data_IF_841086147889
#
_entry.id   IF_841086147889
#
_cell.length_a   1.000
_cell.length_b   1.000
_cell.length_c   1.000
_cell.angle_alpha   90.00
_cell.angle_beta   90.00
_cell.angle_gamma   90.00
#
_symmetry.space_group_name_H-M   'P 1'
#
loop_
_entity.id
_entity.type
_entity.pdbx_description
1 polymer ?
#
# COMPACT_ATOMS: atom_id res chain seq x y z
N UNK A 1 -7.66 -21.02 2.07
CA UNK A 1 -8.90 -20.40 2.24
C UNK A 1 -9.43 -20.19 0.96
N UNK A 2 -10.62 -20.65 0.78
CA UNK A 2 -10.73 -20.92 -0.77
C UNK A 2 -11.47 -19.75 -1.25
N UNK A 3 -11.11 -19.14 -2.37
CA UNK A 3 -11.11 -17.81 -3.48
C UNK A 3 -12.71 -17.95 -3.67
N UNK A 4 -13.42 -18.84 -3.17
CA UNK A 4 -14.91 -18.68 -3.25
C UNK A 4 -15.65 -17.43 -3.75
N UNK A 5 -14.97 -16.17 -2.02
CA UNK A 5 -15.82 -15.15 -2.28
C UNK A 5 -15.30 -14.31 -3.36
N UNK A 6 -14.36 -14.45 -3.82
CA UNK A 6 -13.80 -13.57 -5.36
C UNK A 6 -14.65 -14.43 -6.32
N UNK A 7 -15.47 -15.41 -6.47
CA UNK A 7 -15.78 -15.79 -7.37
C UNK A 7 -17.32 -15.46 -7.61
N UNK A 8 -18.02 -14.62 -6.78
CA UNK A 8 -19.49 -13.87 -6.83
C UNK A 8 -19.23 -13.00 -7.89
N UNK A 9 -20.43 -13.06 -8.91
CA UNK A 9 -20.89 -12.53 -10.11
C UNK A 9 -20.69 -10.66 -9.31
N UNK A 10 -21.05 -10.20 -8.60
CA UNK A 10 -20.68 -9.07 -8.48
C UNK A 10 -19.16 -8.72 -8.09
N UNK A 11 -18.24 -9.88 -7.56
CA UNK A 11 -16.71 -9.54 -7.52
C UNK A 11 -16.26 -9.84 -9.04
N UNK A 12 -16.72 -10.75 -10.04
CA UNK A 12 -16.20 -10.78 -11.14
C UNK A 12 -16.27 -9.50 -12.15
N UNK A 13 -17.79 -8.91 -11.76
CA UNK A 13 -17.89 -7.45 -12.72
C UNK A 13 -17.35 -6.41 -12.25
N UNK A 14 -16.74 -5.94 -10.99
CA UNK A 14 -15.49 -5.15 -10.55
C UNK A 14 -14.10 -5.66 -11.04
N UNK A 15 -13.65 -6.53 -11.02
CA UNK A 15 -12.68 -7.16 -11.80
C UNK A 15 -12.21 -7.00 -13.04
N UNK A 16 -13.49 -7.17 -13.65
CA UNK A 16 -13.73 -6.84 -15.55
C UNK A 16 -13.68 -5.09 -15.21
N UNK A 17 -14.42 -4.61 -15.12
CA UNK A 17 -14.53 -3.24 -14.64
C UNK A 17 -12.95 -2.57 -14.42
N UNK A 18 -12.37 -2.92 -13.57
CA UNK A 18 -11.12 -2.04 -13.21
C UNK A 18 -9.91 -2.71 -12.95
N UNK A 19 -9.58 -4.21 -13.26
CA UNK A 19 -8.52 -4.99 -13.03
C UNK A 19 -8.02 -5.37 -14.45
N UNK A 20 -8.74 -5.86 -15.21
CA UNK A 20 -8.62 -6.23 -16.95
C UNK A 20 -8.63 -4.79 -17.83
N UNK A 21 -8.59 -3.99 -16.90
CA UNK A 21 -7.89 -2.78 -18.14
C UNK A 21 -7.23 -2.38 -18.49
N UNK A 22 -6.28 -2.07 -20.00
CA UNK A 22 -5.01 -1.83 -19.49
C UNK A 22 -4.42 -0.58 -19.39
N UNK A 23 -3.15 -0.39 -18.68
CA UNK A 23 -2.60 0.34 -17.38
C UNK A 23 -3.55 0.84 -16.31
N UNK A 24 -4.21 -0.09 -15.39
CA UNK A 24 -5.46 0.02 -14.59
C UNK A 24 -3.97 0.42 -13.11
N UNK A 25 -4.59 1.38 -12.76
CA UNK A 25 -3.60 1.41 -11.19
C UNK A 25 -4.19 0.22 -10.20
N UNK A 26 -5.04 -0.11 -10.58
CA UNK A 26 -6.19 -0.85 -9.67
C UNK A 26 -5.67 -2.67 -9.78
N UNK A 27 -4.87 -3.06 -8.65
CA UNK A 27 -4.64 -4.54 -9.14
C UNK A 27 -5.38 -5.33 -8.11
N UNK A 28 -5.72 -6.85 -8.21
CA UNK A 28 -6.76 -7.22 -7.71
C UNK A 28 -6.19 -7.56 -7.06
N UNK A 29 -4.78 -7.60 -5.50
CA UNK A 29 -5.43 -7.38 -4.33
C UNK A 29 -6.34 -6.58 -4.09
N UNK A 30 -5.92 -5.06 -4.28
CA UNK A 30 -6.39 -4.32 -4.13
C UNK A 30 -7.81 -3.95 -4.10
N UNK A 31 -8.75 -4.88 -5.18
CA UNK A 31 -9.70 -5.04 -5.21
C UNK A 31 -10.55 -6.06 -4.26
N UNK A 32 -9.98 -6.82 -3.83
CA UNK A 32 -10.14 -7.67 -2.98
C UNK A 32 -10.10 -7.25 -1.79
N UNK A 33 -8.83 -6.68 -0.90
CA UNK A 33 -8.90 -5.95 0.03
C UNK A 33 -9.95 -4.65 -0.07
N UNK A 34 -10.51 -4.38 -0.69
CA UNK A 34 -11.88 -2.95 -0.52
C UNK A 34 -12.92 -3.37 -0.87
N UNK A 35 -12.82 -4.66 -1.61
CA UNK A 35 -14.29 -5.55 -1.28
C UNK A 35 -14.50 -6.06 0.31
N UNK A 36 -13.47 -6.66 0.40
CA UNK A 36 -13.77 -7.09 2.00
C UNK A 36 -14.27 -5.76 2.95
N UNK A 37 -13.14 -5.05 3.18
CA UNK A 37 -13.18 -3.89 3.92
C UNK A 37 -14.93 -2.97 3.63
N UNK A 38 -15.27 -3.02 2.50
CA UNK A 38 -17.03 -3.01 2.07
C UNK A 38 -17.96 -4.29 2.48
N UNK A 39 -17.35 -4.98 3.11
CA UNK A 39 -18.41 -6.29 3.63
C UNK A 39 -19.10 -6.91 2.47
N UNK A 40 -18.16 -6.95 1.31
CA UNK A 40 -18.37 -7.44 0.06
C UNK A 40 -19.49 -6.72 -0.47
N UNK A 41 -20.30 -5.48 -0.38
CA UNK A 41 -20.99 -4.58 -0.91
C UNK A 41 -20.42 -4.44 -2.60
N UNK A 42 -21.09 -4.73 -3.55
CA UNK A 42 -20.47 -4.32 -5.01
C UNK A 42 -20.67 -2.64 -4.97
N UNK A 43 -21.78 -2.14 -4.36
CA UNK A 43 -21.82 -0.81 -4.66
C UNK A 43 -21.06 0.30 -4.00
N UNK A 44 -20.75 -0.04 -2.67
CA UNK A 44 -19.63 0.88 -1.93
C UNK A 44 -17.90 0.23 -1.90
N UNK A 45 -17.81 -1.07 -2.77
CA UNK A 45 -16.57 -1.18 -3.37
C UNK A 45 -16.28 -0.41 -4.34
N UNK A 46 -17.51 -0.19 -5.41
CA UNK A 46 -17.43 0.34 -6.79
C UNK A 46 -16.77 1.75 -6.55
N UNK A 47 -18.18 2.27 -5.91
CA UNK A 47 -17.58 3.88 -5.47
C UNK A 47 -16.46 4.34 -4.71
N UNK A 48 -16.06 3.15 -3.59
CA UNK A 48 -14.71 3.19 -3.28
C UNK A 48 -13.30 2.99 -4.25
N UNK A 49 -13.55 2.67 -5.27
CA UNK A 49 -12.20 2.50 -5.87
C UNK A 49 -12.70 3.51 -7.18
N UNK A 50 -13.61 3.75 -7.45
CA UNK A 50 -13.39 5.46 -8.40
C UNK A 50 -13.15 6.35 -7.76
N UNK A 51 -13.32 6.99 -6.33
CA UNK A 51 -12.41 7.65 -5.30
C UNK A 51 -11.26 7.25 -4.96
N UNK A 52 -10.73 5.77 -5.36
CA UNK A 52 -9.67 5.97 -5.19
C UNK A 52 -8.64 6.32 -6.40
N UNK A 53 -9.48 5.94 -7.86
CA UNK A 53 -8.80 6.66 -8.94
C UNK A 53 -8.61 8.05 -9.00
N UNK A 54 -9.42 8.85 -8.49
CA UNK A 54 -9.12 10.14 -8.17
C UNK A 54 -8.08 10.61 -7.58
N UNK A 55 -8.22 9.89 -6.15
CA UNK A 55 -7.05 9.98 -5.46
C UNK A 55 -5.57 9.80 -5.76
N UNK A 56 -5.59 8.88 -6.52
CA UNK A 56 -4.78 8.55 -7.63
C UNK A 56 -3.85 9.67 -8.29
N UNK A 57 -4.73 10.11 -8.85
CA UNK A 57 -4.78 11.56 -10.02
C UNK A 57 -4.03 12.52 -9.07
N UNK A 58 -4.46 13.17 -7.90
CA UNK A 58 -4.57 13.77 -7.03
C UNK A 58 -3.54 13.96 -6.61
N UNK A 59 -2.71 12.34 -5.97
CA UNK A 59 -1.49 12.03 -5.39
C UNK A 59 -0.27 12.28 -6.32
N UNK A 60 -0.51 12.18 -7.64
CA UNK A 60 0.09 12.43 -9.28
C UNK A 60 0.47 14.18 -9.52
N UNK A 61 -0.72 14.72 -9.08
CA UNK A 61 -0.74 16.31 -9.65
C UNK A 61 0.34 17.32 -8.21
N UNK A 62 0.21 16.38 -7.32
CA UNK A 62 0.75 17.07 -6.16
C UNK A 62 2.02 16.21 -5.88
N UNK A 63 2.98 15.34 -6.20
CA UNK A 63 4.00 15.27 -6.95
C UNK A 63 4.73 15.92 -7.69
N UNK A 64 3.95 16.16 -8.90
CA UNK A 64 4.33 17.27 -10.06
C UNK A 64 4.84 18.84 -9.38
N UNK A 65 3.65 19.43 -8.34
CA UNK A 65 4.13 20.31 -7.82
C UNK A 65 4.83 20.46 -7.01
N UNK A 66 4.85 19.74 -6.38
CA UNK A 66 6.32 19.72 -5.55
C UNK A 66 7.40 19.33 -6.12
N UNK A 67 7.65 19.00 -7.60
CA UNK A 67 8.94 19.03 -8.33
C UNK A 67 8.93 20.24 -9.14
N UNK A 68 7.95 21.04 -9.53
CA UNK A 68 7.89 21.96 -10.35
C UNK A 68 8.08 23.25 -9.82
N UNK A 69 6.87 23.20 -8.82
CA UNK A 69 7.00 24.70 -8.21
C UNK A 69 8.26 25.11 -7.35
N UNK A 70 8.82 26.29 -7.14
CA UNK A 70 8.78 26.79 -6.33
C UNK A 70 8.58 27.48 -4.78
N UNK A 71 8.47 26.06 -3.92
CA UNK A 71 7.75 26.70 -2.98
C UNK A 71 8.42 26.97 -1.72
N UNK A 72 8.55 27.25 -0.49
CA UNK A 72 8.70 27.52 0.53
C UNK A 72 9.15 26.63 1.09
N UNK A 73 9.75 26.77 2.99
CA UNK A 73 10.24 25.24 3.49
C UNK A 73 8.66 24.81 4.33
N UNK A 74 7.60 25.77 4.36
CA UNK A 74 6.72 25.27 5.63
C UNK A 74 5.73 24.35 4.12
N UNK A 75 5.13 25.57 3.40
CA UNK A 75 4.57 25.47 1.83
C UNK A 75 4.82 24.12 1.16
N UNK A 76 6.13 23.48 1.23
CA UNK A 76 6.70 21.76 1.15
C UNK A 76 6.41 21.26 2.12
N UNK A 77 6.99 21.54 3.49
CA UNK A 77 6.66 20.20 3.93
C UNK A 77 4.97 19.76 4.25
N UNK A 78 4.13 21.17 3.88
CA UNK A 78 2.24 20.68 4.17
C UNK A 78 1.98 19.99 2.89
N UNK A 79 2.92 20.60 2.03
CA UNK A 79 2.52 19.41 0.63
C UNK A 79 3.12 17.99 0.75
N UNK A 80 4.46 18.20 0.86
CA UNK A 80 4.46 16.68 1.43
C UNK A 80 3.84 15.75 2.62
N UNK A 81 3.68 16.30 3.62
CA UNK A 81 2.10 15.46 4.27
C UNK A 81 1.10 15.45 4.21
N UNK A 82 0.79 16.33 3.04
CA UNK A 82 -0.47 15.90 2.08
C UNK A 82 -0.73 14.79 1.47
N UNK A 83 0.67 14.73 0.99
CA UNK A 83 0.69 13.64 -0.22
C UNK A 83 1.24 12.30 0.62
N UNK A 84 1.57 12.37 1.63
CA UNK A 84 1.92 10.99 2.66
C UNK A 84 0.42 10.58 3.31
N UNK A 85 -0.36 11.82 3.52
CA UNK A 85 -1.62 11.42 4.21
C UNK A 85 -2.71 10.93 3.20
N UNK A 86 -2.89 11.34 1.94
CA UNK A 86 -3.26 10.97 0.98
C UNK A 86 -2.97 9.36 0.73
N UNK A 87 -1.80 8.81 0.43
CA UNK A 87 -1.43 7.70 0.12
C UNK A 87 -1.18 6.93 1.42
N UNK A 88 -1.73 7.13 2.20
CA UNK A 88 -1.67 6.23 3.58
C UNK A 88 -3.35 6.37 3.62
N UNK A 89 -4.49 7.31 3.81
CA UNK A 89 -5.81 6.88 3.16
C UNK A 89 -5.99 6.11 1.74
N UNK A 90 -5.48 5.92 0.92
CA UNK A 90 -5.63 4.66 -0.38
C UNK A 90 -5.74 3.57 0.58
N UNK A 91 -4.23 3.38 1.49
CA UNK A 91 -4.45 1.82 1.95
C UNK A 91 -5.75 1.51 3.16
N UNK A 92 -5.94 0.39 3.33
CA UNK A 92 -6.83 -0.15 4.07
C UNK A 92 -6.47 0.07 5.60
N UNK A 93 -7.29 0.78 6.19
CA UNK A 93 -6.96 1.36 7.81
C UNK A 93 -6.50 0.23 8.32
N UNK A 94 -5.49 0.77 9.20
CA UNK A 94 -4.93 -0.03 9.77
C UNK A 94 -5.49 -1.05 11.34
N UNK A 95 -6.26 -0.49 11.35
CA UNK A 95 -7.77 -0.59 12.42
C UNK A 95 -8.00 -2.35 12.02
N UNK A 96 -8.14 -1.85 10.90
CA UNK A 96 -9.27 -3.66 10.48
C UNK A 96 -7.98 -3.98 8.98
N UNK A 97 -7.06 -3.45 9.31
CA UNK A 97 -5.91 -4.22 8.05
C UNK A 97 -5.52 -5.73 8.50
N UNK A 98 -5.45 -5.80 9.92
CA UNK A 98 -5.04 -7.29 10.30
C UNK A 98 -6.09 -8.43 10.48
N UNK A 99 -7.09 -7.73 10.06
CA UNK A 99 -8.36 -8.93 9.96
C UNK A 99 -8.42 -9.36 8.63
N UNK A 100 -7.96 -8.93 7.78
CA UNK A 100 -7.97 -9.27 6.50
C UNK A 100 -7.18 -10.95 6.25
N UNK A 101 -7.19 -11.54 5.20
CA UNK A 101 -6.65 -12.78 5.30
C UNK A 101 -5.23 -12.45 5.14
N UNK A 102 -3.87 -13.62 5.10
CA UNK A 102 -2.62 -13.67 5.03
C UNK A 102 -1.97 -12.68 3.76
N UNK A 103 -2.73 -13.62 2.76
CA UNK A 103 -2.46 -13.09 1.17
C UNK A 103 -3.26 -11.73 1.29
N UNK A 104 -3.86 -10.67 2.04
CA UNK A 104 -4.55 -9.94 1.63
C UNK A 104 -4.02 -8.69 2.32
N UNK A 105 -2.50 -9.06 3.08
CA UNK A 105 -2.06 -7.92 4.23
C UNK A 105 -1.10 -7.67 3.28
N UNK A 106 -1.54 -7.01 2.03
CA UNK A 106 -0.34 -5.92 1.22
C UNK A 106 -0.67 -4.23 1.37
N UNK A 107 0.59 -3.88 1.91
CA UNK A 107 0.67 -2.22 1.85
C UNK A 107 1.12 -1.30 0.66
N UNK A 108 0.66 -0.83 0.07
CA UNK A 108 0.81 0.25 -1.29
C UNK A 108 1.89 1.48 -0.36
N UNK A 109 3.15 1.66 -0.58
CA UNK A 109 4.04 2.70 -0.56
C UNK A 109 4.23 3.40 -1.65
N UNK A 110 3.82 2.62 -2.70
CA UNK A 110 3.93 3.96 -4.31
C UNK A 110 3.44 5.19 -3.78
N UNK A 111 3.92 6.38 -3.96
CA UNK A 111 3.79 7.59 -4.30
C UNK A 111 4.10 8.25 -2.27
N UNK A 112 4.83 7.34 -1.30
CA UNK A 112 4.79 8.34 0.06
C UNK A 112 6.32 9.17 -0.71
N UNK A 113 6.49 9.76 0.26
CA UNK A 113 7.74 10.25 0.44
C UNK A 113 8.70 9.23 1.52
N UNK A 114 9.88 9.26 1.15
CA UNK A 114 10.17 8.26 1.77
C UNK A 114 10.50 8.27 3.32
N UNK A 115 10.40 9.73 3.91
CA UNK A 115 10.07 9.89 5.43
C UNK A 115 8.40 9.21 5.71
N UNK A 116 7.46 9.38 5.36
CA UNK A 116 6.26 9.13 5.17
C UNK A 116 6.15 7.71 5.12
N UNK A 117 6.89 7.07 3.94
CA UNK A 117 6.66 5.55 4.27
C UNK A 117 7.45 4.92 5.36
N UNK A 118 8.81 5.49 5.47
CA UNK A 118 8.82 4.95 7.56
C UNK A 118 8.19 4.84 8.28
N UNK A 119 7.57 6.06 8.04
CA UNK A 119 6.60 6.19 9.67
C UNK A 119 5.52 5.20 9.30
N UNK A 120 4.79 5.28 7.98
CA UNK A 120 3.95 4.29 8.32
C UNK A 120 4.47 3.04 8.76
N UNK A 121 5.03 2.39 8.05
CA UNK A 121 5.96 0.96 8.21
C UNK A 121 5.84 0.98 9.91
N UNK A 122 6.51 1.96 10.69
CA UNK A 122 6.16 2.30 12.11
C UNK A 122 5.05 2.00 12.99
N UNK A 123 4.34 2.39 12.08
CA UNK A 123 2.57 2.42 12.24
C UNK A 123 2.21 0.93 12.36
N UNK A 124 2.33 0.28 11.36
CA UNK A 124 2.15 -0.94 11.10
C UNK A 124 3.06 -2.02 12.19
N UNK A 125 4.39 -1.92 12.09
CA UNK A 125 5.05 -2.15 13.24
C UNK A 125 4.32 -2.47 14.88
N UNK A 126 4.18 -1.27 15.06
CA UNK A 126 3.34 -0.74 16.07
C UNK A 126 1.46 -1.70 16.57
N UNK A 127 1.40 -1.48 15.64
CA UNK A 127 0.47 -2.62 15.35
C UNK A 127 0.48 -4.34 15.54
N UNK A 128 1.18 -4.66 14.40
CA UNK A 128 1.59 -6.32 15.04
C UNK A 128 2.49 -6.14 16.65
N UNK A 129 3.35 -5.59 17.18
CA UNK A 129 3.61 -5.79 18.70
C UNK A 129 2.59 -6.20 19.46
N UNK A 130 1.17 -5.60 18.71
CA UNK A 130 -0.17 -5.72 20.14
C UNK A 130 -0.78 -7.12 19.21
N UNK A 131 -0.21 -8.00 18.80
CA UNK A 131 -0.64 -9.45 18.26
C UNK A 131 0.03 -10.86 18.44
N UNK A 132 -0.86 -11.61 19.31
CA UNK A 132 0.41 -12.84 19.87
C UNK A 132 0.44 -13.87 18.66
N UNK A 133 0.42 -13.38 17.55
CA UNK A 133 0.72 -14.41 16.44
C UNK A 133 1.91 -13.42 15.68
N UNK A 134 3.02 -13.98 14.84
CA UNK A 134 3.96 -13.50 14.25
C UNK A 134 2.99 -13.23 12.88
N UNK A 135 2.92 -12.20 11.83
CA UNK A 135 2.14 -11.85 10.52
C UNK A 135 3.57 -11.11 9.80
N UNK A 136 3.16 -11.58 8.70
CA UNK A 136 3.64 -10.88 7.18
C UNK A 136 3.37 -10.03 6.74
N UNK A 137 3.75 -8.92 6.23
CA UNK A 137 2.96 -7.99 5.25
C UNK A 137 3.63 -7.52 4.54
N UNK A 138 3.09 -7.54 3.21
CA UNK A 138 4.16 -7.10 1.63
C UNK A 138 3.90 -6.06 1.63
N UNK A 139 4.80 -4.92 1.68
CA UNK A 139 5.13 -4.10 0.72
C UNK A 139 5.26 -3.57 -0.44
N UNK A 140 4.91 -2.89 -1.40
CA UNK A 140 5.23 -2.44 -2.28
C UNK A 140 5.46 -1.05 -2.63
N UNK A 141 6.86 -1.11 -2.85
CA UNK A 141 7.56 0.43 -3.21
C UNK A 141 7.49 1.07 -4.42
N UNK A 142 6.73 0.57 -5.36
CA UNK A 142 6.65 1.29 -6.60
C UNK A 142 7.87 0.20 -7.86
N UNK A 143 8.05 0.87 -8.72
CA UNK A 143 9.03 0.82 -9.70
C UNK A 143 10.03 1.45 -9.97
N UNK A 144 11.31 1.11 -10.45
CA UNK A 144 12.52 2.10 -10.77
C UNK A 144 12.02 2.66 -12.71
N UNK A 145 11.66 4.01 -12.40
CA UNK A 145 11.26 4.21 -13.79
C UNK A 145 12.70 5.04 -14.25
N UNK A 146 13.39 4.21 -14.97
CA UNK A 146 14.08 4.08 -15.73
C UNK A 146 15.21 3.28 -15.73
N UNK A 147 16.17 2.90 -17.01
CA UNK A 147 16.95 1.87 -17.62
C UNK A 147 18.09 1.53 -16.84
N UNK A 148 17.92 2.00 -15.41
CA UNK A 148 19.00 1.32 -14.00
C UNK A 148 18.61 0.54 -13.32
N UNK A 149 19.45 -0.49 -13.31
CA UNK A 149 18.99 -0.99 -12.39
C UNK A 149 18.98 -1.08 -10.82
N UNK A 150 18.45 0.49 -10.18
CA UNK A 150 18.91 0.66 -9.09
C UNK A 150 17.35 0.67 -8.35
N UNK A 151 17.12 -0.05 -7.33
CA UNK A 151 16.06 -0.12 -7.06
C UNK A 151 15.51 1.17 -6.40
N UNK A 152 13.54 1.19 -5.98
CA UNK A 152 12.99 2.54 -5.74
C UNK A 152 13.94 3.16 -4.27
N UNK A 153 14.06 4.54 -3.91
CA UNK A 153 14.72 4.82 -3.12
C UNK A 153 13.76 4.65 -1.83
N UNK A 154 12.65 4.62 -1.71
CA UNK A 154 11.83 3.63 -0.55
C UNK A 154 12.11 2.23 -0.06
N UNK A 155 12.70 1.40 -0.99
CA UNK A 155 13.03 0.02 -0.69
C UNK A 155 14.20 0.17 -0.19
N UNK A 156 15.02 1.21 -0.85
CA UNK A 156 16.55 1.04 -0.03
C UNK A 156 16.65 1.33 1.19
N UNK A 157 15.90 2.54 1.77
CA UNK A 157 15.58 3.41 2.74
C UNK A 157 15.22 1.88 3.45
N UNK A 158 14.07 1.50 3.66
CA UNK A 158 13.60 0.51 4.79
C UNK A 158 14.17 -0.88 4.78
N UNK A 159 15.20 -1.20 3.62
CA UNK A 159 16.12 -2.18 3.70
C UNK A 159 17.25 -1.54 5.02
N UNK A 160 17.53 -0.40 4.95
CA UNK A 160 18.65 -0.34 5.59
C UNK A 160 17.84 0.47 7.16
N UNK A 161 16.84 0.87 7.19
CA UNK A 161 16.24 1.08 8.54
C UNK A 161 15.63 -0.40 9.40
N UNK A 162 15.15 -1.08 8.13
CA UNK A 162 14.73 -2.67 9.00
C UNK A 162 15.24 -3.84 8.59
N UNK A 163 16.86 -3.50 8.78
CA UNK A 163 17.41 -5.13 8.20
C UNK A 163 17.15 -6.16 8.85
N UNK A 164 16.76 -6.34 10.26
CA UNK A 164 16.15 -7.68 10.55
C UNK A 164 14.74 -7.65 10.29
N UNK A 165 13.74 -7.18 10.19
CA UNK A 165 12.59 -7.08 9.75
C UNK A 165 11.63 -6.75 8.57
N UNK A 166 12.62 -6.48 7.52
CA UNK A 166 12.50 -6.33 5.82
C UNK A 166 13.49 -7.20 5.50
N UNK A 167 12.74 -8.00 4.15
CA UNK A 167 13.36 -8.43 3.15
C UNK A 167 12.99 -8.62 1.77
N UNK A 168 13.18 -8.54 1.16
CA UNK A 168 13.13 -8.83 -0.38
C UNK A 168 12.38 -10.23 -0.37
N UNK A 169 11.20 -9.98 -1.45
CA UNK A 169 10.30 -11.10 -1.32
C UNK A 169 10.85 -11.87 -2.95
N UNK A 170 11.54 -13.07 -2.52
CA UNK A 170 12.40 -14.17 -2.88
C UNK A 170 11.70 -14.44 -4.55
N UNK A 171 10.36 -14.37 -4.66
CA UNK A 171 9.28 -14.87 -5.54
C UNK A 171 8.79 -13.36 -6.47
N UNK A 172 9.45 -11.69 -5.83
CA UNK A 172 9.26 -11.07 -6.56
C UNK A 172 10.14 -9.78 -6.33
N UNK A 173 11.32 -9.74 -6.85
CA UNK A 173 12.55 -8.40 -6.22
C UNK A 173 11.70 -6.96 -6.62
N UNK A 174 10.71 -6.59 -6.64
CA UNK A 174 9.95 -5.40 -6.84
C UNK A 174 9.02 -5.47 -5.49
N UNK A 175 8.98 -6.93 -4.42
CA UNK A 175 8.29 -6.20 -3.53
C UNK A 175 9.15 -6.47 -1.84
N UNK A 176 8.76 -6.12 -0.86
CA UNK A 176 9.58 -6.66 0.11
C UNK A 176 8.45 -7.06 1.47
N UNK A 177 9.03 -8.03 2.12
CA UNK A 177 8.01 -8.54 3.10
C UNK A 177 8.88 -8.43 4.56
N UNK A 178 7.50 -7.47 5.44
CA UNK A 178 7.78 -6.99 6.75
C UNK A 178 7.43 -8.45 7.85
N UNK A 179 8.04 -9.00 8.14
CA UNK A 179 7.98 -9.63 9.50
C UNK A 179 8.37 -8.73 11.05
N UNK A 180 6.63 -9.31 11.70
CA UNK A 180 6.57 -8.74 12.77
C UNK A 180 6.91 -9.75 13.52
N UNK A 181 7.45 -9.60 14.85
CA UNK A 181 7.98 -10.52 15.87
C UNK A 181 7.12 -10.66 17.02
N UNK A 182 6.25 -11.07 17.49
CA UNK A 182 6.13 -12.01 18.97
C UNK A 182 7.15 -11.66 19.66
N UNK A 183 7.63 -10.83 20.08
CA UNK A 183 8.87 -11.08 21.14
C UNK A 183 8.54 -11.82 22.65
N UNK A 184 7.79 -13.25 22.33
CA UNK A 184 8.39 -14.19 23.63
C UNK A 184 9.51 -14.54 23.82
N UNK A 185 10.18 -13.43 24.21
CA UNK A 185 11.74 -14.00 25.48
C UNK A 185 10.63 -14.48 26.81
N UNK A 186 11.07 -15.48 27.20
CA UNK A 186 10.68 -16.06 27.81
C UNK A 186 12.16 -16.13 28.98
#
# INVERSE_FOLDING_TARGET
>A
MPDSEFQSRGFLALKSRFVRVPNSVISETWLQQKYLMNQKNVARTNLCIENDVEMFKEIEKLHKRRKTEVLDVEEKKALENQINELVERKNVPLNIFFTLPPHLLVVDLHGFLIGGAVRYVNKIAAEMMKMSDSREVVLITGHANTRCDKDPPIKINLLQKFPQKIRVDPNNGGRLIFTGKSDVQK
#
